data_IF_781925507807
#
_entry.id   IF_781925507807
#
_cell.length_a   1.000
_cell.length_b   1.000
_cell.length_c   1.000
_cell.angle_alpha   90.00
_cell.angle_beta   90.00
_cell.angle_gamma   90.00
#
_symmetry.space_group_name_H-M   'P 1'
#
loop_
_entity.id
_entity.type
_entity.pdbx_description
1 polymer ?
#
# COMPACT_ATOMS: atom_id res chain seq x y z
N UNK A 1 21.06 -3.24 -15.79
CA UNK A 1 20.17 -1.79 -15.69
C UNK A 1 20.94 -1.06 -16.93
N UNK A 2 20.25 0.02 -17.75
CA UNK A 2 21.02 0.65 -18.70
C UNK A 2 21.88 1.94 -18.24
N UNK A 3 21.09 2.85 -17.40
CA UNK A 3 21.44 3.77 -16.90
C UNK A 3 22.36 4.24 -15.84
N UNK A 4 22.20 2.99 -14.74
CA UNK A 4 22.88 2.44 -13.57
C UNK A 4 22.51 3.29 -12.52
N UNK A 5 21.24 3.89 -12.17
CA UNK A 5 20.41 4.47 -11.46
C UNK A 5 19.80 4.01 -10.66
N UNK A 6 19.67 3.90 -9.12
CA UNK A 6 19.09 3.60 -8.04
C UNK A 6 17.54 3.89 -8.09
N UNK A 7 16.43 3.23 -7.62
CA UNK A 7 15.04 3.25 -7.83
C UNK A 7 14.67 3.04 -6.43
N UNK A 8 14.34 3.99 -5.71
CA UNK A 8 13.46 4.25 -4.97
C UNK A 8 11.94 4.30 -4.80
N UNK A 9 11.17 3.55 -4.79
CA UNK A 9 10.09 3.53 -4.99
C UNK A 9 9.32 4.30 -3.87
N UNK A 10 8.07 5.22 -4.52
CA UNK A 10 7.78 5.70 -3.29
C UNK A 10 5.88 5.14 -3.00
N UNK A 11 5.80 4.89 -1.69
CA UNK A 11 4.90 4.31 -1.11
C UNK A 11 3.81 4.91 -0.11
N UNK A 12 3.89 6.10 0.04
CA UNK A 12 2.91 6.94 0.92
C UNK A 12 1.76 7.26 0.68
N UNK A 13 0.97 6.42 0.64
CA UNK A 13 -0.75 6.36 0.35
C UNK A 13 -1.50 4.94 0.60
N UNK A 14 -2.73 4.97 0.18
CA UNK A 14 -3.62 3.85 0.76
C UNK A 14 -3.41 2.60 -0.75
N UNK A 15 -2.48 1.33 0.35
CA UNK A 15 -2.14 0.28 -0.70
C UNK A 15 -0.33 0.09 -1.70
N UNK A 16 -0.13 1.82 -1.62
CA UNK A 16 0.77 1.95 -2.21
C UNK A 16 2.21 0.68 -2.25
N UNK A 17 2.41 0.69 -0.39
CA UNK A 17 3.31 -0.25 0.12
C UNK A 17 3.02 -1.79 -0.37
N UNK A 18 1.78 -1.97 0.23
CA UNK A 18 1.38 -3.79 -0.67
C UNK A 18 1.89 -3.59 -1.92
N UNK A 19 1.63 -2.78 -3.02
CA UNK A 19 1.35 -3.31 -4.25
C UNK A 19 3.41 -3.21 -4.78
N UNK A 20 3.69 -1.81 -4.09
CA UNK A 20 5.55 -1.66 -4.92
C UNK A 20 6.59 -2.75 -4.57
N UNK A 21 6.25 -3.38 -3.71
CA UNK A 21 7.13 -3.85 -2.65
C UNK A 21 7.49 -5.05 -3.93
N UNK A 22 6.09 -5.44 -5.08
CA UNK A 22 6.37 -6.59 -5.43
C UNK A 22 7.72 -6.32 -6.91
N UNK A 23 7.31 -5.12 -6.80
CA UNK A 23 8.03 -4.13 -8.24
C UNK A 23 9.24 -4.01 -7.89
N UNK A 24 9.80 -3.80 -6.55
CA UNK A 24 11.12 -3.94 -6.15
C UNK A 24 11.89 -5.40 -5.90
N UNK A 25 11.15 -6.19 -5.60
CA UNK A 25 11.54 -7.28 -5.49
C UNK A 25 11.43 -8.10 -6.74
N UNK A 26 11.32 -7.95 -7.47
CA UNK A 26 11.39 -8.08 -9.13
C UNK A 26 12.29 -7.48 -9.77
N UNK A 27 12.84 -6.07 -9.37
CA UNK A 27 13.92 -5.28 -10.02
C UNK A 27 15.34 -5.83 -8.79
N UNK A 28 15.06 -6.48 -7.63
CA UNK A 28 16.44 -7.02 -7.21
C UNK A 28 17.14 -8.10 -7.73
N UNK A 29 15.74 -9.16 -8.30
CA UNK A 29 15.69 -10.38 -8.80
C UNK A 29 16.26 -10.48 -10.20
N UNK A 30 15.87 -9.79 -10.85
CA UNK A 30 15.97 -10.15 -12.19
C UNK A 30 16.12 -8.81 -12.93
N UNK A 31 16.52 -7.77 -12.58
CA UNK A 31 17.04 -6.41 -13.02
C UNK A 31 18.24 -6.02 -12.47
N UNK A 32 18.31 -5.55 -11.53
CA UNK A 32 19.36 -4.81 -11.44
C UNK A 32 20.32 -5.63 -10.25
N UNK A 33 20.05 -6.71 -9.63
CA UNK A 33 20.73 -7.58 -8.68
C UNK A 33 21.46 -6.75 -7.50
N UNK A 34 20.81 -5.62 -6.93
CA UNK A 34 21.82 -4.85 -5.83
C UNK A 34 20.70 -4.25 -5.07
N UNK A 35 20.98 -4.40 -3.83
CA UNK A 35 19.99 -3.40 -2.61
C UNK A 35 20.95 -2.25 -2.60
N UNK A 36 22.31 -2.03 -3.20
CA UNK A 36 23.32 -0.71 -2.65
C UNK A 36 22.16 0.79 -3.42
N UNK A 37 22.35 2.01 -2.22
CA UNK A 37 21.39 2.72 -2.14
C UNK A 37 20.27 3.02 -2.87
N UNK A 38 19.42 1.54 -2.49
CA UNK A 38 18.38 1.24 -2.98
C UNK A 38 17.26 1.12 -1.64
N UNK A 39 15.83 1.66 -1.59
CA UNK A 39 14.71 1.71 -0.27
C UNK A 39 14.06 1.10 -0.99
N UNK A 40 12.80 0.97 -0.26
CA UNK A 40 11.23 0.92 -0.91
C UNK A 40 11.30 2.38 0.42
N UNK A 41 10.11 3.46 0.19
CA UNK A 41 9.63 4.43 1.15
C UNK A 41 8.20 3.23 2.26
N UNK A 42 8.11 3.27 3.48
CA UNK A 42 7.02 2.20 4.07
C UNK A 42 6.37 3.67 5.08
N UNK A 43 5.06 3.47 5.24
CA UNK A 43 4.44 4.72 6.25
C UNK A 43 3.31 3.29 6.45
N UNK A 44 3.44 3.73 8.40
CA UNK A 44 2.27 2.86 9.13
C UNK A 44 0.77 3.27 9.00
N UNK A 45 0.19 3.46 7.63
CA UNK A 45 -1.24 3.51 7.75
C UNK A 45 -1.84 2.71 6.63
N UNK A 46 -2.76 2.36 6.94
CA UNK A 46 -4.13 2.15 6.13
C UNK A 46 -3.85 -0.06 5.67
N UNK A 47 -2.97 -0.16 6.28
CA UNK A 47 -2.72 -2.00 5.88
C UNK A 47 -3.80 -2.55 6.36
N UNK A 48 -3.85 -1.92 7.72
CA UNK A 48 -5.52 -3.20 8.73
C UNK A 48 -6.51 -3.36 7.03
N UNK A 49 -6.81 -2.68 6.38
CA UNK A 49 -7.70 -3.04 5.10
C UNK A 49 -7.37 -3.54 4.12
N UNK A 50 -6.04 -4.29 3.96
CA UNK A 50 -5.81 -4.95 2.65
C UNK A 50 -5.76 -6.65 3.36
N UNK A 51 -6.09 -7.57 2.87
CA UNK A 51 -6.05 -8.99 3.01
C UNK A 51 -4.67 -9.58 3.05
N UNK A 52 -3.75 -8.79 2.44
CA UNK A 52 -2.17 -9.50 2.28
C UNK A 52 -1.61 -7.82 2.97
N UNK A 53 -1.41 -7.67 3.97
CA UNK A 53 -0.69 -6.70 4.50
C UNK A 53 0.70 -6.54 4.19
N UNK A 54 1.47 -5.31 4.17
CA UNK A 54 3.04 -5.58 4.27
C UNK A 54 3.46 -6.12 5.47
N UNK A 55 4.57 -7.01 5.54
CA UNK A 55 4.78 -7.12 6.49
C UNK A 55 6.50 -6.69 6.77
N UNK A 56 6.60 -5.95 8.31
CA UNK A 56 8.37 -5.52 8.05
C UNK A 56 8.83 -6.18 9.33
N UNK A 57 9.96 -6.32 8.69
CA UNK A 57 11.18 -7.57 10.20
C UNK A 57 12.16 -6.50 9.85
N UNK A 58 12.41 -6.04 11.32
CA UNK A 58 13.79 -5.18 11.65
C UNK A 58 14.30 -4.25 10.38
N UNK A 59 13.09 -3.27 9.92
CA UNK A 59 13.60 -2.12 8.74
C UNK A 59 13.21 -2.83 7.77
N UNK A 60 13.03 -3.96 7.01
CA UNK A 60 12.96 -4.70 5.98
C UNK A 60 11.67 -4.84 5.44
N UNK A 61 10.94 -4.78 4.56
CA UNK A 61 10.25 -5.61 3.52
C UNK A 61 10.64 -7.27 3.56
N UNK A 62 8.94 -7.92 4.27
CA UNK A 62 9.41 -9.23 3.68
C UNK A 62 8.66 -9.75 2.66
N UNK A 63 9.19 -10.63 1.60
CA UNK A 63 8.42 -10.71 0.18
C UNK A 63 6.88 -11.45 0.89
N UNK A 64 5.67 -11.10 0.01
CA UNK A 64 4.83 -11.48 0.08
C UNK A 64 4.58 -13.16 -0.48
N UNK A 65 3.82 -14.12 -0.02
CA UNK A 65 3.93 -15.00 0.11
C UNK A 65 2.74 -15.51 -0.98
N UNK A 66 1.39 -14.89 -0.92
CA UNK A 66 -0.07 -15.05 -0.98
C UNK A 66 -0.03 -14.96 -2.70
N UNK A 67 -0.21 -15.42 -3.44
CA UNK A 67 -0.42 -15.38 -4.99
C UNK A 67 -1.59 -13.40 -5.45
N UNK A 68 -0.77 -13.00 -6.15
CA UNK A 68 -1.65 -11.60 -6.66
C UNK A 68 -0.44 -10.75 -6.35
N UNK A 69 -1.05 -9.15 -6.24
CA UNK A 69 -0.37 -8.26 -6.27
C UNK A 69 -1.04 -7.66 -5.16
N UNK A 70 -1.47 -8.19 -4.08
CA UNK A 70 -1.45 -7.25 -3.09
C UNK A 70 -2.64 -6.62 -2.54
N UNK A 71 -3.20 -6.38 -3.80
CA UNK A 71 -4.28 -5.30 -4.14
C UNK A 71 -5.71 -5.08 -3.39
N UNK A 72 -5.83 -6.75 -3.18
CA UNK A 72 -7.29 -7.37 -2.56
C UNK A 72 -7.45 -6.66 -0.99
N UNK A 73 -8.48 -5.24 -1.30
CA UNK A 73 -8.76 -4.82 0.24
C UNK A 73 -9.80 -5.53 1.03
N UNK A 74 -10.30 -5.73 2.27
CA UNK A 74 -11.33 -6.53 2.98
C UNK A 74 -12.40 -5.82 2.53
N UNK A 75 -13.27 -6.27 1.79
CA UNK A 75 -14.95 -6.14 1.30
C UNK A 75 -15.72 -5.57 2.55
N UNK A 76 -15.14 -5.64 4.10
CA UNK A 76 -15.99 -4.09 4.79
C UNK A 76 -15.27 -3.03 5.01
N UNK A 77 -13.98 -3.04 4.62
CA UNK A 77 -12.97 -1.63 4.51
C UNK A 77 -13.78 -0.76 2.92
N UNK A 78 -13.81 -1.45 1.81
CA UNK A 78 -14.57 -1.14 0.79
C UNK A 78 -15.81 -0.51 1.28
N UNK A 79 -17.13 -1.42 1.83
CA UNK A 79 -18.22 -1.08 2.33
C UNK A 79 -18.27 0.48 3.62
N UNK A 80 -17.65 0.20 4.42
CA UNK A 80 -17.28 1.02 5.32
C UNK A 80 -17.10 2.40 5.31
N UNK A 81 -16.18 2.31 4.21
CA UNK A 81 -15.61 3.51 4.04
C UNK A 81 -15.56 4.43 2.10
N UNK A 82 -16.93 3.52 1.35
CA UNK A 82 -16.88 3.73 0.27
C UNK A 82 -17.33 5.40 0.15
N UNK A 83 -16.98 6.57 -0.10
CA UNK A 83 -17.85 7.32 -0.63
C UNK A 83 -19.20 7.53 -1.39
N UNK A 84 -20.25 8.24 -1.00
CA UNK A 84 -20.34 9.00 0.27
C UNK A 84 -21.54 7.96 1.17
N UNK A 85 -21.66 6.89 0.96
CA UNK A 85 -22.45 5.57 1.28
C UNK A 85 -22.15 4.85 2.37
N UNK A 86 -20.89 4.84 2.86
CA UNK A 86 -20.45 3.82 3.93
C UNK A 86 -20.66 4.83 5.00
N UNK A 87 -20.81 3.72 5.63
CA UNK A 87 -21.21 3.85 7.46
C UNK A 87 -20.29 5.07 8.01
N UNK A 88 -19.19 5.13 7.75
CA UNK A 88 -18.07 6.07 7.94
C UNK A 88 -18.24 7.39 7.83
N UNK A 89 -18.61 7.61 6.71
CA UNK A 89 -18.87 9.23 6.01
C UNK A 89 -20.51 9.51 6.35
N UNK A 90 -21.11 8.47 6.52
CA UNK A 90 -22.86 8.93 7.08
C UNK A 90 -22.66 9.45 8.16
N UNK A 91 -21.77 8.36 9.09
CA UNK A 91 -21.49 9.57 10.73
C UNK A 91 -20.44 10.61 10.59
N UNK A 92 -19.79 10.82 9.59
CA UNK A 92 -18.75 11.87 9.45
C UNK A 92 -19.72 13.17 9.33
N UNK A 93 -20.81 12.65 8.13
CA UNK A 93 -22.09 13.97 7.91
C UNK A 93 -22.92 14.35 9.05
N UNK A 94 -23.48 13.18 9.98
CA UNK A 94 -24.36 12.89 11.10
C UNK A 94 -23.40 14.08 12.20
N UNK A 95 -22.32 13.80 12.68
CA UNK A 95 -21.11 14.29 13.14
C UNK A 95 -21.12 15.75 13.18
N UNK A 96 -21.58 16.47 11.50
CA UNK A 96 -21.06 17.88 10.61
C UNK A 96 -19.24 18.02 10.73
N UNK A 97 -19.00 16.35 11.11
CA UNK A 97 -17.14 16.96 10.39
C UNK A 97 -17.06 17.18 8.77
N UNK A 98 -17.91 17.13 7.82
CA UNK A 98 -18.07 17.82 6.47
C UNK A 98 -19.28 17.79 6.32
N UNK A 99 -19.73 18.06 4.73
CA UNK A 99 -21.01 18.60 4.46
C UNK A 99 -21.29 17.36 3.53
N UNK A 100 -22.61 16.80 3.46
CA UNK A 100 -22.90 15.99 2.64
C UNK A 100 -23.00 16.41 1.39
N UNK A 101 -22.54 15.79 -0.17
CA UNK A 101 -22.18 15.61 -1.14
C UNK A 101 -23.78 16.45 -1.76
N UNK A 102 -23.67 17.32 -2.97
CA UNK A 102 -25.27 17.68 -3.68
C UNK A 102 -25.96 16.51 -3.77
#
# INVERSE_FOLDING_TARGET
MVFKIPVCPHAGGVGLCELVQHLSAWDYISVSGSLDKRMIEYVEHLHEHFEDPVSIRKGHYETPLRPGYSTKMKDRSVSDYQYPSGDVWKNMFAEGKFSKPL
#
